data_IF_970658413827
#
_entry.id   IF_970658413827
#
_cell.length_a   1.000
_cell.length_b   1.000
_cell.length_c   1.000
_cell.angle_alpha   90.00
_cell.angle_beta   90.00
_cell.angle_gamma   90.00
#
_symmetry.space_group_name_H-M   'P 1'
#
loop_
_entity.id
_entity.type
_entity.pdbx_description
1 polymer ?
#
# COMPACT_ATOMS: atom_id res chain seq x y z
N UNK A 1 77.16 9.13 -64.85
CA UNK A 1 75.55 9.53 -64.64
C UNK A 1 75.36 8.17 -64.10
N UNK A 2 74.29 8.45 -62.69
CA UNK A 2 74.66 7.32 -61.59
C UNK A 2 73.59 5.77 -61.95
N UNK A 3 73.96 5.04 -61.89
CA UNK A 3 73.77 3.67 -61.21
C UNK A 3 72.54 3.46 -60.63
N UNK A 4 71.62 3.14 -60.66
CA UNK A 4 70.51 3.07 -58.97
C UNK A 4 70.43 1.27 -58.77
N UNK A 5 70.25 1.10 -57.82
CA UNK A 5 70.47 -0.26 -57.27
C UNK A 5 70.01 -1.43 -57.36
N UNK A 6 70.66 -2.74 -56.82
CA UNK A 6 70.27 -3.77 -57.59
C UNK A 6 69.31 -4.44 -56.61
N UNK A 7 68.31 -5.08 -57.00
CA UNK A 7 66.82 -6.21 -56.63
C UNK A 7 67.60 -7.59 -55.95
N UNK A 8 67.16 -8.08 -54.75
CA UNK A 8 66.92 -9.08 -54.69
C UNK A 8 65.80 -9.55 -53.65
N UNK A 9 64.61 -10.37 -53.88
CA UNK A 9 63.46 -11.23 -53.75
C UNK A 9 64.18 -12.08 -53.07
N UNK A 10 63.44 -11.95 -51.78
CA UNK A 10 63.79 -13.04 -50.44
C UNK A 10 62.34 -14.24 -51.17
N UNK A 11 62.23 -15.42 -50.36
CA UNK A 11 61.75 -16.75 -51.02
C UNK A 11 60.32 -16.97 -50.51
N UNK A 12 59.15 -16.92 -50.93
CA UNK A 12 57.81 -17.96 -51.17
C UNK A 12 57.84 -18.66 -49.85
N UNK A 13 56.93 -18.68 -48.95
CA UNK A 13 56.88 -19.79 -47.72
C UNK A 13 55.95 -20.63 -48.20
N UNK A 14 56.72 -21.99 -47.35
CA UNK A 14 56.28 -23.37 -47.39
C UNK A 14 55.05 -23.22 -45.88
N UNK A 15 54.47 -24.23 -45.80
CA UNK A 15 53.40 -24.08 -44.92
C UNK A 15 53.98 -24.98 -43.74
N UNK A 16 53.76 -24.46 -42.69
CA UNK A 16 53.62 -25.26 -41.11
C UNK A 16 52.14 -24.86 -40.41
N UNK A 17 51.69 -25.87 -40.64
CA UNK A 17 50.47 -26.13 -39.37
C UNK A 17 50.43 -26.03 -38.13
N UNK A 18 49.78 -25.26 -37.47
CA UNK A 18 49.36 -24.91 -35.68
C UNK A 18 49.25 -25.73 -34.58
N UNK A 19 49.36 -25.48 -33.86
CA UNK A 19 48.77 -26.02 -32.56
C UNK A 19 47.32 -25.34 -32.16
N UNK A 20 46.37 -25.61 -31.58
CA UNK A 20 45.14 -24.85 -31.26
C UNK A 20 45.80 -24.41 -30.02
N UNK A 21 45.10 -23.17 -30.08
CA UNK A 21 45.00 -22.33 -28.49
C UNK A 21 43.18 -21.82 -29.07
N UNK A 22 42.44 -23.03 -27.65
CA UNK A 22 40.87 -22.62 -26.59
C UNK A 22 40.96 -21.42 -26.78
N UNK A 23 40.60 -19.98 -27.87
CA UNK A 23 39.97 -18.68 -27.52
C UNK A 23 38.39 -19.46 -26.71
N UNK A 24 38.50 -19.41 -25.15
CA UNK A 24 37.50 -19.05 -24.43
C UNK A 24 37.06 -17.83 -24.16
N UNK A 25 35.73 -17.20 -24.92
CA UNK A 25 35.27 -16.12 -25.39
C UNK A 25 34.16 -16.43 -23.71
N UNK A 26 34.59 -15.41 -23.00
CA UNK A 26 34.11 -14.71 -22.07
C UNK A 26 32.96 -14.07 -22.62
N UNK A 27 31.86 -14.29 -22.62
CA UNK A 27 30.75 -12.94 -22.72
C UNK A 27 29.91 -13.19 -21.15
N UNK A 28 29.93 -11.79 -21.23
CA UNK A 28 29.62 -11.30 -19.87
C UNK A 28 28.72 -10.51 -20.24
N UNK A 29 27.46 -11.54 -19.80
CA UNK A 29 26.02 -10.64 -20.33
C UNK A 29 25.63 -10.43 -18.65
N UNK A 30 25.92 -8.47 -19.07
CA UNK A 30 25.25 -7.71 -17.63
C UNK A 30 24.01 -8.38 -17.48
N UNK A 31 23.55 -8.89 -16.60
CA UNK A 31 22.13 -9.16 -15.98
C UNK A 31 21.96 -7.59 -15.64
N UNK A 32 21.08 -6.25 -16.57
CA UNK A 32 20.58 -5.50 -15.83
C UNK A 32 19.32 -6.03 -15.02
N UNK A 33 19.24 -6.64 -13.53
CA UNK A 33 18.07 -6.37 -13.01
C UNK A 33 17.86 -4.86 -12.60
N UNK A 34 16.90 -4.81 -13.38
CA UNK A 34 15.93 -3.92 -13.72
C UNK A 34 15.50 -3.73 -12.14
N UNK A 35 15.93 -3.19 -11.39
CA UNK A 35 15.05 -2.93 -10.23
C UNK A 35 13.54 -2.21 -10.58
N UNK A 36 12.60 -3.21 -10.51
CA UNK A 36 11.10 -3.16 -10.80
C UNK A 36 10.96 -2.15 -9.63
N UNK A 37 10.92 -0.15 -9.64
CA UNK A 37 10.82 0.23 -9.14
C UNK A 37 9.20 0.48 -8.75
N UNK A 38 8.48 -0.63 -7.93
CA UNK A 38 6.88 0.10 -7.65
C UNK A 38 6.84 1.44 -8.14
N UNK A 39 5.84 1.79 -8.41
CA UNK A 39 5.56 3.20 -8.64
C UNK A 39 3.60 3.52 -9.06
N UNK A 40 3.50 4.63 -8.18
CA UNK A 40 2.14 5.04 -7.92
C UNK A 40 1.51 5.17 -9.30
N UNK A 41 -0.12 4.46 -9.71
CA UNK A 41 -0.53 4.46 -11.09
C UNK A 41 -1.65 5.28 -10.98
N UNK A 42 -1.27 6.33 -11.72
CA UNK A 42 -2.28 7.29 -11.83
C UNK A 42 -3.45 7.08 -12.45
N UNK A 43 -4.80 7.13 -12.47
CA UNK A 43 -5.56 6.73 -13.75
C UNK A 43 -5.65 7.94 -15.17
N UNK A 44 -5.44 8.95 -14.39
CA UNK A 44 -5.45 10.69 -14.70
C UNK A 44 -6.59 11.68 -15.13
N UNK A 45 -7.79 10.53 -13.69
CA UNK A 45 -8.80 11.13 -12.70
C UNK A 45 -8.44 12.30 -12.18
N UNK A 46 -9.81 12.65 -11.75
CA UNK A 46 -9.73 13.30 -10.29
C UNK A 46 -11.35 12.82 -10.06
N UNK A 47 -11.31 12.98 -8.31
CA UNK A 47 -12.60 13.03 -7.51
C UNK A 47 -12.66 14.29 -6.79
N UNK A 48 -13.71 15.21 -6.89
CA UNK A 48 -13.18 16.26 -6.21
C UNK A 48 -12.22 17.05 -5.35
N UNK A 49 -11.71 17.21 -6.81
CA UNK A 49 -10.08 17.78 -6.68
C UNK A 49 -8.78 16.94 -6.77
N UNK A 50 -9.30 15.52 -6.06
CA UNK A 50 -8.16 14.65 -5.48
C UNK A 50 -7.66 13.62 -6.53
N UNK A 51 -6.78 13.12 -6.95
CA UNK A 51 -6.59 12.15 -8.11
C UNK A 51 -6.69 10.38 -7.61
N UNK A 52 -7.60 10.26 -8.61
CA UNK A 52 -7.68 8.68 -8.91
C UNK A 52 -6.74 7.96 -8.96
N UNK A 53 -6.94 6.59 -7.97
CA UNK A 53 -5.21 6.05 -8.40
C UNK A 53 -5.73 4.59 -8.48
N UNK A 54 -4.83 3.35 -9.10
CA UNK A 54 -5.21 1.95 -9.16
C UNK A 54 -3.91 1.32 -8.14
N UNK A 55 -2.67 2.26 -7.75
CA UNK A 55 -1.90 1.85 -7.50
C UNK A 55 -1.32 2.78 -6.20
N UNK A 56 -1.07 2.56 -5.15
CA UNK A 56 0.07 3.13 -4.68
C UNK A 56 1.30 2.75 -4.15
N UNK A 57 2.34 3.70 -4.44
CA UNK A 57 3.64 3.22 -4.06
C UNK A 57 3.98 4.99 -3.10
N UNK A 58 4.04 4.50 -1.56
CA UNK A 58 4.14 5.65 -0.91
C UNK A 58 5.46 6.31 -1.01
N UNK A 59 6.57 5.38 -1.58
CA UNK A 59 7.87 6.46 -1.97
C UNK A 59 7.69 7.19 -3.24
N UNK A 60 6.83 7.63 -3.76
CA UNK A 60 5.92 8.39 -4.58
C UNK A 60 5.45 9.58 -4.38
N UNK A 61 5.08 9.79 -2.76
CA UNK A 61 4.15 10.56 -2.09
C UNK A 61 5.07 11.35 -1.87
N UNK A 62 4.58 13.04 -1.65
CA UNK A 62 5.78 14.07 -1.32
C UNK A 62 6.28 13.75 0.03
N UNK A 63 7.40 14.01 0.55
CA UNK A 63 7.84 14.13 1.65
C UNK A 63 7.43 15.52 2.29
N UNK A 64 6.85 15.29 3.49
CA UNK A 64 6.32 17.17 4.80
C UNK A 64 4.98 16.94 4.23
N UNK A 65 4.63 16.12 3.37
CA UNK A 65 2.71 16.37 2.98
C UNK A 65 1.57 15.40 3.74
N UNK A 66 0.48 15.93 3.66
CA UNK A 66 -0.41 15.18 4.03
C UNK A 66 -1.28 14.95 2.18
N UNK A 67 -0.77 13.94 1.42
CA UNK A 67 -1.85 13.68 0.41
C UNK A 67 -2.82 12.90 0.77
N UNK A 68 -4.04 13.20 -0.74
CA UNK A 68 -5.19 12.62 -0.80
C UNK A 68 -5.55 11.84 -2.17
N UNK A 69 -5.95 11.13 -1.80
CA UNK A 69 -6.28 9.97 -3.16
C UNK A 69 -7.43 9.15 -3.19
N UNK A 70 -8.05 9.08 -4.36
CA UNK A 70 -9.19 7.85 -4.22
C UNK A 70 -8.20 6.90 -4.90
N UNK A 71 -8.80 5.31 -4.34
CA UNK A 71 -8.59 4.77 -4.97
C UNK A 71 -9.76 3.85 -6.07
N UNK A 72 -9.40 3.45 -6.97
CA UNK A 72 -10.78 3.03 -7.41
C UNK A 72 -10.64 0.89 -7.78
N UNK A 73 -11.26 0.58 -6.19
CA UNK A 73 -10.60 -0.85 -5.87
C UNK A 73 -11.39 -1.58 -6.76
N UNK A 74 -12.20 -1.98 -7.38
CA UNK A 74 -13.25 -2.31 -8.27
C UNK A 74 -14.21 -1.86 -9.33
N UNK A 75 -14.69 -2.16 -10.02
CA UNK A 75 -16.01 -2.26 -10.62
C UNK A 75 -17.23 -2.74 -10.40
N UNK A 76 -18.28 -2.00 -10.65
CA UNK A 76 -19.47 -2.91 -10.75
C UNK A 76 -20.22 -3.29 -11.26
N UNK A 77 -21.37 -3.60 -11.24
CA UNK A 77 -22.62 -4.09 -12.56
C UNK A 77 -22.90 -2.82 -13.56
N UNK A 78 -22.32 -2.81 -14.62
CA UNK A 78 -22.83 -1.47 -15.24
C UNK A 78 -21.27 -0.64 -15.29
N UNK A 79 -20.08 -1.26 -14.95
CA UNK A 79 -18.88 -0.60 -15.25
C UNK A 79 -18.79 0.80 -14.03
N UNK A 80 -20.02 0.51 -12.80
CA UNK A 80 -19.90 1.89 -12.19
C UNK A 80 -18.22 1.53 -11.06
N UNK A 81 -17.41 2.39 -11.33
CA UNK A 81 -16.27 2.46 -10.20
C UNK A 81 -16.98 2.47 -9.09
N UNK A 82 -16.05 1.81 -7.97
CA UNK A 82 -16.39 2.04 -6.36
C UNK A 82 -15.15 3.31 -6.42
N UNK A 83 -15.40 3.86 -5.25
CA UNK A 83 -14.09 4.77 -4.49
C UNK A 83 -13.61 4.80 -3.41
N UNK A 84 -12.42 4.22 -2.85
CA UNK A 84 -11.88 4.42 -1.47
C UNK A 84 -11.01 5.45 -1.43
N UNK A 85 -11.55 6.46 -0.14
CA UNK A 85 -10.71 7.55 0.70
C UNK A 85 -9.30 7.11 1.00
N UNK A 86 -8.37 7.49 0.13
CA UNK A 86 -6.71 6.85 1.26
C UNK A 86 -6.03 8.33 1.29
N UNK A 87 -5.14 9.00 2.60
CA UNK A 87 -4.82 9.70 3.00
C UNK A 87 -3.08 9.09 3.35
N UNK A 88 -2.77 10.05 3.09
CA UNK A 88 -1.03 9.82 3.46
C UNK A 88 -0.66 10.82 3.99
N UNK A 89 0.26 10.85 5.08
CA UNK A 89 0.77 12.04 5.61
C UNK A 89 2.16 10.96 5.68
N UNK A 90 3.30 11.86 4.84
CA UNK A 90 5.16 11.45 4.82
C UNK A 90 5.75 12.58 5.54
N UNK A 91 6.35 12.19 6.99
CA UNK A 91 7.48 12.90 7.37
C UNK A 91 8.65 13.69 6.51
N UNK A 92 9.23 14.39 7.35
CA UNK A 92 10.57 15.04 5.91
C UNK A 92 11.46 13.94 5.12
N UNK A 93 12.23 13.97 4.31
CA UNK A 93 12.66 12.99 3.32
C UNK A 93 13.36 12.00 4.00
N UNK A 94 14.35 12.58 5.45
CA UNK A 94 15.18 11.85 6.46
C UNK A 94 13.91 10.72 7.76
N UNK A 95 13.24 11.61 7.59
CA UNK A 95 12.11 10.92 8.78
C UNK A 95 11.73 9.83 7.86
N UNK A 96 11.04 9.86 6.41
CA UNK A 96 10.49 9.06 5.67
C UNK A 96 11.29 7.40 5.17
N UNK A 97 12.44 7.54 5.06
CA UNK A 97 13.74 6.58 5.23
C UNK A 97 13.60 6.08 6.30
N UNK A 98 13.61 6.48 7.44
CA UNK A 98 14.30 5.96 8.42
C UNK A 98 13.05 5.70 9.56
N UNK A 99 11.90 6.40 9.83
CA UNK A 99 10.86 6.11 9.98
C UNK A 99 9.76 4.90 9.98
N UNK A 100 9.09 4.77 10.76
CA UNK A 100 8.02 3.27 10.08
C UNK A 100 6.86 3.62 9.28
N UNK A 101 6.16 2.62 8.94
CA UNK A 101 5.11 2.83 7.78
C UNK A 101 4.33 2.47 8.81
N UNK A 102 2.62 3.13 8.82
CA UNK A 102 2.02 2.81 9.82
C UNK A 102 0.56 2.80 8.98
N UNK A 103 -0.16 1.85 9.30
CA UNK A 103 -1.28 1.60 8.46
C UNK A 103 -3.08 1.94 9.29
N UNK A 104 -3.43 3.19 9.27
CA UNK A 104 -4.81 3.06 9.96
C UNK A 104 -6.14 2.80 8.85
N UNK A 105 -6.51 2.10 9.39
CA UNK A 105 -8.21 1.70 8.95
C UNK A 105 -9.63 1.66 9.95
N UNK A 106 -10.27 1.82 9.42
CA UNK A 106 -11.54 1.67 9.68
C UNK A 106 -12.85 1.24 9.21
N UNK A 107 -14.02 0.62 9.55
CA UNK A 107 -15.21 0.78 9.12
C UNK A 107 -15.14 -0.40 7.96
N UNK A 108 -14.77 -1.63 7.95
CA UNK A 108 -14.41 -2.51 7.17
C UNK A 108 -15.79 -3.19 7.53
N UNK A 109 -16.31 -3.04 8.56
CA UNK A 109 -17.59 -3.06 8.60
C UNK A 109 -18.35 -1.63 8.80
N UNK A 110 -19.45 -1.52 7.94
CA UNK A 110 -20.04 -0.41 7.56
C UNK A 110 -21.05 0.36 8.53
N UNK A 111 -21.85 -0.54 9.41
CA UNK A 111 -22.36 0.01 10.80
C UNK A 111 -21.33 0.14 11.67
N UNK A 112 -19.89 0.31 11.44
CA UNK A 112 -19.04 1.01 12.96
C UNK A 112 -18.36 2.17 12.24
N UNK A 113 -19.00 3.35 12.28
CA UNK A 113 -18.99 4.30 12.15
C UNK A 113 -18.14 5.67 13.00
N UNK A 114 -18.23 5.28 14.25
CA UNK A 114 -17.14 6.36 15.29
C UNK A 114 -16.03 6.11 14.80
N UNK A 115 -15.24 4.75 14.67
CA UNK A 115 -13.74 4.51 13.76
C UNK A 115 -13.31 5.86 12.45
N UNK A 116 -14.73 5.89 11.84
CA UNK A 116 -14.39 7.02 10.73
C UNK A 116 -13.49 7.99 10.93
N UNK A 117 -14.35 8.80 12.29
CA UNK A 117 -13.82 10.05 12.76
C UNK A 117 -12.62 9.99 13.73
N UNK A 118 -11.88 8.67 14.00
CA UNK A 118 -10.87 8.82 14.33
C UNK A 118 -9.79 8.92 13.41
N UNK A 119 -9.73 7.80 12.74
CA UNK A 119 -9.03 8.23 11.50
C UNK A 119 -9.00 9.79 10.95
N UNK A 120 -10.02 10.05 10.40
CA UNK A 120 -9.64 11.69 9.97
C UNK A 120 -9.41 12.76 11.20
N UNK A 121 -9.30 12.85 12.26
CA UNK A 121 -9.29 13.43 13.88
C UNK A 121 -7.56 13.21 13.50
N UNK A 122 -7.43 12.04 13.42
CA UNK A 122 -5.90 11.54 13.49
C UNK A 122 -5.08 12.58 12.66
N UNK A 123 -5.35 12.55 11.08
CA UNK A 123 -5.02 13.14 9.94
C UNK A 123 -5.12 14.91 10.40
N UNK A 124 -6.23 15.40 10.86
CA UNK A 124 -6.65 16.91 11.23
C UNK A 124 -5.39 16.96 11.95
N UNK A 125 -4.84 16.44 12.89
CA UNK A 125 -4.33 16.80 13.77
C UNK A 125 -2.55 16.69 13.67
N UNK A 126 -1.93 15.98 12.54
CA UNK A 126 -1.17 15.50 11.78
C UNK A 126 -1.02 16.81 10.74
N UNK A 127 -1.95 17.90 10.33
CA UNK A 127 -2.24 18.69 9.27
C UNK A 127 -1.72 19.80 10.23
N UNK A 128 -0.76 21.32 9.42
CA UNK A 128 -0.13 22.28 9.81
C UNK A 128 -1.68 23.23 10.71
N UNK A 129 -2.74 23.06 9.46
CA UNK A 129 -3.76 24.32 10.05
C UNK A 129 -4.77 23.77 11.04
N UNK A 130 -4.78 22.11 11.36
CA UNK A 130 -5.54 21.74 12.42
C UNK A 130 -6.83 20.89 11.43
N UNK A 131 -6.60 21.56 10.33
CA UNK A 131 -7.96 21.40 9.66
C UNK A 131 -8.50 20.01 9.26
N UNK A 132 -9.57 19.38 9.49
CA UNK A 132 -9.97 18.26 8.54
C UNK A 132 -10.03 18.14 7.25
N UNK A 133 -9.33 16.80 6.90
CA UNK A 133 -9.25 16.40 5.47
C UNK A 133 -10.50 15.98 5.09
N UNK A 134 -10.99 17.15 3.99
CA UNK A 134 -12.37 17.26 3.65
C UNK A 134 -12.76 18.68 3.04
N UNK A 135 -12.12 19.71 3.31
CA UNK A 135 -12.19 20.74 2.62
C UNK A 135 -11.29 21.47 1.70
N UNK A 136 -11.25 20.73 0.13
CA UNK A 136 -10.64 20.97 -0.81
C UNK A 136 -10.01 22.72 -1.05
N UNK A 137 -9.16 23.23 -0.63
CA UNK A 137 -8.94 24.93 -0.38
C UNK A 137 -7.82 24.85 -1.93
N UNK A 138 -8.32 24.13 -2.90
CA UNK A 138 -8.04 24.04 -4.25
C UNK A 138 -6.19 23.43 -4.40
N UNK A 139 -5.74 22.76 -3.34
CA UNK A 139 -4.52 22.48 -2.71
C UNK A 139 -4.05 20.74 -2.48
N UNK A 140 -3.59 20.09 -3.56
CA UNK A 140 -3.73 18.80 -3.48
C UNK A 140 -2.70 17.82 -2.50
N UNK A 141 -1.67 19.02 -2.23
CA UNK A 141 -1.67 18.52 -0.55
C UNK A 141 -1.28 19.62 0.48
N UNK A 142 -1.89 19.04 1.42
CA UNK A 142 -1.57 19.86 3.32
C UNK A 142 -0.03 19.33 3.31
N UNK A 143 0.25 20.31 4.38
CA UNK A 143 1.80 20.22 4.97
C UNK A 143 1.12 19.92 6.02
N UNK A 144 2.26 18.84 6.87
CA UNK A 144 2.55 18.18 8.09
C UNK A 144 3.05 19.12 8.62
N UNK A 145 2.21 19.49 9.99
CA UNK A 145 2.47 20.24 11.13
C UNK A 145 3.95 20.49 12.11
N UNK A 146 4.87 21.20 11.96
CA UNK A 146 6.30 21.34 12.36
C UNK A 146 5.97 20.30 13.53
N UNK A 147 7.02 19.44 13.54
CA UNK A 147 7.51 19.11 14.48
C UNK A 147 7.61 17.54 14.38
N UNK A 148 8.61 16.74 14.69
CA UNK A 148 8.52 15.24 15.63
C UNK A 148 7.93 14.16 14.59
N UNK A 149 7.18 14.35 13.56
CA UNK A 149 6.62 13.38 12.70
C UNK A 149 7.58 12.63 12.07
N UNK A 150 7.74 10.98 12.53
CA UNK A 150 8.89 10.14 12.03
C UNK A 150 8.07 8.83 11.33
N UNK A 151 8.10 9.11 9.76
CA UNK A 151 7.53 8.09 9.38
C UNK A 151 6.71 8.38 8.21
N UNK A 152 5.62 7.19 7.56
CA UNK A 152 4.59 7.40 6.85
C UNK A 152 3.28 7.19 7.35
N UNK A 153 2.13 7.34 7.53
CA UNK A 153 0.84 6.85 7.87
C UNK A 153 -0.14 6.94 6.70
N UNK A 154 -0.71 5.86 6.41
CA UNK A 154 -1.52 5.53 5.43
C UNK A 154 -2.96 5.63 6.15
N UNK A 155 -4.03 6.03 5.58
CA UNK A 155 -4.79 6.45 6.51
C UNK A 155 -6.11 5.59 5.18
N UNK A 156 -7.06 4.95 5.97
CA UNK A 156 -8.36 4.61 5.61
C UNK A 156 -9.24 4.72 6.14
N UNK A 157 -10.39 5.59 6.32
CA UNK A 157 -11.16 6.30 7.36
C UNK A 157 -11.93 5.10 7.08
N UNK A 158 -12.55 4.75 6.00
CA UNK A 158 -13.49 3.91 5.48
C UNK A 158 -12.70 2.62 4.93
N UNK A 159 -12.81 1.58 5.17
CA UNK A 159 -12.93 0.16 4.31
C UNK A 159 -14.16 -0.12 3.22
N UNK A 160 -15.39 -0.12 4.00
CA UNK A 160 -16.48 -0.18 3.76
C UNK A 160 -17.38 0.81 3.11
N UNK A 161 -17.29 1.67 2.19
CA UNK A 161 -17.97 2.98 2.06
C UNK A 161 -19.54 2.17 1.56
N UNK A 162 -19.64 1.64 0.83
CA UNK A 162 -21.34 1.10 0.78
C UNK A 162 -21.98 0.69 1.85
N UNK A 163 -21.05 -0.23 2.75
CA UNK A 163 -21.49 -0.29 4.23
C UNK A 163 -22.14 0.63 5.23
N UNK A 164 -21.01 1.53 4.74
CA UNK A 164 -21.25 2.96 5.26
C UNK A 164 -22.90 3.66 5.46
N UNK A 165 -22.79 3.43 3.92
CA UNK A 165 -24.42 4.20 2.97
C UNK A 165 -25.47 4.06 3.52
N UNK A 166 -25.29 2.25 3.74
CA UNK A 166 -26.46 1.68 3.58
C UNK A 166 -26.71 1.19 5.28
N UNK A 167 -25.59 1.86 6.11
CA UNK A 167 -25.58 1.35 7.55
C UNK A 167 -25.92 0.06 8.04
N UNK A 168 -24.75 -0.84 7.00
CA UNK A 168 -24.75 -2.13 7.46
C UNK A 168 -23.28 -2.69 7.48
N UNK A 169 -23.54 -4.11 8.31
CA UNK A 169 -21.79 -4.57 8.62
C UNK A 169 -21.45 -5.20 7.23
N UNK A 170 -22.14 -5.60 6.68
CA UNK A 170 -21.56 -6.18 5.08
C UNK A 170 -21.53 -5.63 3.78
N UNK A 171 -20.50 -5.52 2.90
CA UNK A 171 -20.45 -4.93 1.61
C UNK A 171 -21.64 -5.86 1.00
N UNK A 172 -22.55 -4.69 0.25
CA UNK A 172 -23.38 -4.82 -0.21
C UNK A 172 -23.08 -4.53 -2.11
N UNK A 173 -23.35 -5.52 -2.64
CA UNK A 173 -23.20 -6.29 -3.92
C UNK A 173 -24.78 -6.49 -4.36
N UNK A 174 -24.82 -6.05 -5.33
CA UNK A 174 -26.21 -6.98 -6.43
C UNK A 174 -25.50 -8.09 -7.49
N UNK A 175 -23.37 -8.18 -7.32
CA UNK A 175 -22.77 -9.22 -8.12
C UNK A 175 -22.83 -10.60 -7.07
N UNK A 176 -22.91 -11.72 -8.01
CA UNK A 176 -22.61 -12.86 -6.89
C UNK A 176 -24.24 -12.97 -6.28
N UNK A 177 -25.13 -12.75 -6.82
CA UNK A 177 -26.10 -13.46 -5.96
C UNK A 177 -27.17 -12.34 -5.18
N UNK A 178 -26.27 -11.30 -4.70
CA UNK A 178 -27.14 -10.34 -4.18
C UNK A 178 -26.87 -10.79 -2.61
N UNK A 179 -25.80 -11.50 -2.08
CA UNK A 179 -24.99 -11.77 -0.98
C UNK A 179 -24.44 -10.39 -0.32
N UNK A 180 -24.66 -10.46 1.35
CA UNK A 180 -23.66 -9.68 1.64
C UNK A 180 -22.59 -10.37 2.06
N UNK A 181 -21.41 -9.81 1.65
CA UNK A 181 -20.10 -10.43 2.12
C UNK A 181 -19.10 -9.36 3.28
N UNK A 182 -19.30 -10.13 4.33
CA UNK A 182 -18.13 -9.84 5.47
C UNK A 182 -16.48 -9.56 4.97
N UNK A 183 -16.03 -8.40 4.73
CA UNK A 183 -14.79 -7.79 4.32
C UNK A 183 -13.64 -8.83 4.51
N UNK A 184 -14.16 -9.28 6.10
CA UNK A 184 -13.30 -9.30 7.27
C UNK A 184 -12.85 -10.93 7.21
N UNK A 185 -13.25 -11.10 5.85
CA UNK A 185 -13.68 -12.72 5.84
C UNK A 185 -12.66 -12.98 4.67
N UNK A 186 -12.83 -12.32 3.65
CA UNK A 186 -12.02 -12.81 1.88
C UNK A 186 -10.39 -11.72 1.65
N UNK A 187 -10.44 -11.11 2.77
CA UNK A 187 -8.60 -10.88 2.67
C UNK A 187 -8.06 -11.67 2.73
N UNK A 188 -6.70 -11.92 1.70
CA UNK A 188 -6.11 -10.70 0.84
C UNK A 188 -7.10 -10.33 -0.42
N UNK A 189 -7.69 -11.29 -0.62
CA UNK A 189 -9.16 -11.10 -2.39
C UNK A 189 -8.28 -12.08 -3.22
N UNK A 190 -8.98 -12.20 -4.68
CA UNK A 190 -8.37 -12.75 -5.67
C UNK A 190 -8.99 -11.55 -6.73
N UNK A 191 -8.49 -11.43 -7.55
CA UNK A 191 -9.00 -10.22 -8.42
C UNK A 191 -9.67 -11.10 -9.56
N UNK A 192 -9.88 -10.11 -10.15
CA UNK A 192 -11.45 -10.36 -10.79
C UNK A 192 -10.25 -11.29 -12.39
N UNK A 193 -9.34 -11.19 -12.92
CA UNK A 193 -8.63 -12.12 -13.64
C UNK A 193 -8.20 -13.64 -12.84
N UNK A 194 -8.17 -13.26 -12.13
CA UNK A 194 -8.28 -14.64 -10.96
C UNK A 194 -9.57 -15.30 -10.91
N UNK A 195 -10.78 -14.87 -11.12
CA UNK A 195 -12.33 -15.26 -11.21
C UNK A 195 -12.53 -14.45 -9.61
N UNK A 196 -11.92 -13.79 -8.86
CA UNK A 196 -12.72 -13.19 -8.03
C UNK A 196 -13.97 -12.60 -7.95
N UNK A 197 -14.78 -12.16 -6.79
CA UNK A 197 -16.20 -11.76 -7.29
C UNK A 197 -15.42 -10.09 -6.83
N UNK A 198 -16.51 -9.68 -7.03
CA UNK A 198 -16.60 -7.62 -6.54
C UNK A 198 -16.27 -7.68 -5.28
N UNK A 199 -16.49 -8.23 -3.87
CA UNK A 199 -15.82 -8.02 -2.67
C UNK A 199 -14.46 -8.34 -2.76
N UNK A 200 -14.10 -9.57 -3.21
CA UNK A 200 -12.96 -10.53 -3.52
C UNK A 200 -11.70 -9.46 -4.22
N UNK A 201 -12.23 -8.64 -5.47
CA UNK A 201 -11.13 -8.11 -5.87
C UNK A 201 -10.68 -6.70 -5.15
N UNK A 202 -12.08 -6.12 -4.51
CA UNK A 202 -12.06 -5.04 -4.23
C UNK A 202 -11.09 -5.21 -2.67
N UNK A 203 -11.46 -6.50 -1.70
CA UNK A 203 -10.04 -6.47 -1.18
C UNK A 203 -8.66 -6.98 -1.62
N UNK A 204 -8.68 -7.66 -2.34
CA UNK A 204 -7.32 -7.85 -3.44
C UNK A 204 -6.57 -6.36 -3.57
N UNK A 205 -7.71 -5.34 -4.02
CA UNK A 205 -6.91 -4.14 -4.37
C UNK A 205 -6.43 -3.15 -3.39
N UNK A 206 -7.07 -3.21 -1.80
CA UNK A 206 -7.20 -2.86 -0.93
C UNK A 206 -5.35 -3.48 -0.41
N UNK A 207 -5.57 -4.79 -0.21
CA UNK A 207 -4.23 -5.77 -0.41
C UNK A 207 -2.43 -5.27 -0.80
N UNK A 208 -2.79 -5.37 -2.14
CA UNK A 208 -2.17 -5.14 -2.97
C UNK A 208 -1.45 -3.70 -3.53
N UNK A 209 -2.65 -3.47 -4.09
CA UNK A 209 -2.23 -1.42 -4.56
C UNK A 209 -2.97 -0.95 -3.47
N UNK A 210 -3.04 -0.93 -1.85
CA UNK A 210 -2.47 0.24 -1.15
C UNK A 210 -1.78 -0.37 -0.16
N UNK A 211 -1.77 -1.68 0.50
CA UNK A 211 -0.80 -2.13 1.61
C UNK A 211 0.22 -2.58 0.92
N UNK A 212 0.64 -2.94 -0.32
CA UNK A 212 1.78 -2.97 -1.74
C UNK A 212 2.30 -4.68 -1.28
N UNK A 213 0.99 -5.11 -0.77
CA UNK A 213 1.19 -6.61 -0.14
C UNK A 213 2.49 -6.27 0.72
N UNK A 214 2.03 -5.89 2.18
CA UNK A 214 2.84 -5.39 2.92
C UNK A 214 4.24 -4.28 2.88
N UNK A 215 4.57 -4.22 1.69
CA UNK A 215 5.48 -3.60 0.99
C UNK A 215 5.70 -2.01 1.60
N UNK A 216 4.01 -1.00 1.46
CA UNK A 216 3.81 -0.31 2.07
C UNK A 216 3.41 0.53 3.50
N UNK A 217 3.62 -0.98 4.38
CA UNK A 217 3.00 -0.84 5.76
C UNK A 217 3.86 -1.73 6.37
N UNK A 218 4.61 -1.53 7.37
CA UNK A 218 5.12 -1.94 8.50
C UNK A 218 3.85 -2.52 9.76
N UNK A 219 2.88 -1.40 10.44
CA UNK A 219 2.24 -2.37 11.26
C UNK A 219 0.94 -1.33 10.45
N UNK A 220 0.34 -1.92 10.94
CA UNK A 220 -1.50 -1.76 10.70
C UNK A 220 -2.20 -1.69 12.17
N UNK A 221 -2.95 -0.89 12.32
CA UNK A 221 -4.41 -0.98 13.37
C UNK A 221 -5.29 -0.57 12.92
N UNK A 222 -6.06 -0.91 13.10
CA UNK A 222 -7.44 -1.43 12.32
C UNK A 222 -8.62 -0.87 13.84
N UNK A 223 -9.48 -0.08 13.10
CA UNK A 223 -10.32 0.74 14.20
C UNK A 223 -11.46 -0.55 14.67
N UNK A 224 -11.99 -0.57 15.28
CA UNK A 224 -13.21 -1.73 15.55
C UNK A 224 -14.56 -0.86 16.66
N UNK A 225 -15.72 -1.18 16.35
CA UNK A 225 -16.77 -0.98 17.54
C UNK A 225 -17.80 -2.32 17.50
N UNK A 226 -17.17 -2.75 19.01
CA UNK A 226 -17.91 -3.95 18.90
C UNK A 226 -19.08 -3.57 19.31
N UNK A 227 -19.99 -5.06 18.50
CA UNK A 227 -21.86 -4.53 18.22
C UNK A 227 -22.10 -5.36 19.59
N UNK A 228 -21.40 -5.35 20.66
CA UNK A 228 -22.10 -5.64 22.06
C UNK A 228 -22.56 -4.14 22.24
N UNK A 229 -23.26 -4.47 22.76
CA UNK A 229 -24.04 -3.00 24.11
C UNK A 229 -23.11 -3.10 25.12
N UNK A 230 -22.69 -4.23 25.89
CA UNK A 230 -21.88 -4.57 26.83
C UNK A 230 -20.35 -3.60 26.69
N UNK A 231 -20.21 -4.08 25.56
CA UNK A 231 -18.77 -3.49 25.11
C UNK A 231 -18.13 -2.11 24.69
N UNK A 232 -19.80 -1.37 24.55
CA UNK A 232 -19.81 -0.13 23.57
C UNK A 232 -19.24 0.97 24.44
N UNK A 233 -19.40 0.80 25.86
CA UNK A 233 -18.79 1.88 26.73
C UNK A 233 -16.85 1.52 27.11
N UNK A 234 -16.29 0.47 26.27
CA UNK A 234 -15.34 0.51 26.61
C UNK A 234 -14.06 -0.26 25.82
N UNK A 235 -13.05 0.87 25.48
CA UNK A 235 -11.86 1.26 24.29
C UNK A 235 -11.39 -0.27 24.78
N UNK A 236 -11.15 -1.19 23.81
CA UNK A 236 -10.53 -2.35 24.05
C UNK A 236 -9.66 -2.30 23.15
N UNK A 237 -8.31 -2.70 23.66
CA UNK A 237 -7.12 -3.16 22.44
C UNK A 237 -7.19 -4.57 22.30
N UNK A 238 -6.89 -5.07 21.37
CA UNK A 238 -6.90 -6.69 20.99
C UNK A 238 -5.67 -6.78 20.11
N UNK A 239 -4.66 -7.56 20.37
CA UNK A 239 -3.16 -7.67 20.14
C UNK A 239 -3.14 -9.29 19.77
N UNK A 240 -3.07 -9.44 18.36
CA UNK A 240 -2.65 -11.07 18.07
C UNK A 240 -1.01 -11.03 17.66
N UNK A 241 -0.93 -12.03 18.70
CA UNK A 241 1.23 -12.34 18.59
C UNK A 241 1.57 -12.79 17.62
N UNK A 242 2.34 -11.97 16.79
CA UNK A 242 3.30 -12.38 15.88
C UNK A 242 4.78 -11.74 16.68
N UNK A 243 5.40 -12.78 17.17
CA UNK A 243 7.07 -12.38 16.99
C UNK A 243 8.02 -11.87 17.81
N UNK A 244 7.08 -9.98 18.05
CA UNK A 244 8.16 -9.29 18.81
C UNK A 244 7.58 -7.89 19.80
N UNK A 245 8.69 -7.60 20.52
CA UNK A 245 7.90 -7.31 21.63
C UNK A 245 7.63 -5.47 21.57
N UNK A 246 7.62 -5.20 19.92
CA UNK A 246 7.29 -3.67 19.77
C UNK A 246 5.86 -3.57 19.57
N UNK A 247 5.31 -4.98 19.48
CA UNK A 247 3.57 -4.97 19.64
C UNK A 247 3.12 -4.50 21.06
N UNK A 248 3.03 -5.31 21.78
CA UNK A 248 3.09 -5.42 23.31
C UNK A 248 3.14 -3.88 23.34
N UNK A 249 4.18 -3.28 23.72
CA UNK A 249 4.39 -1.19 23.55
C UNK A 249 3.16 -0.65 23.09
N UNK A 250 2.87 -1.18 22.08
CA UNK A 250 1.81 -0.27 21.17
C UNK A 250 0.32 -0.50 21.95
N UNK A 251 0.30 -1.34 22.29
CA UNK A 251 -0.83 -1.90 23.20
C UNK A 251 -0.57 -1.14 24.48
N UNK A 252 0.31 -0.96 24.99
CA UNK A 252 0.50 -0.14 26.66
C UNK A 252 0.08 1.08 26.01
N UNK A 253 0.88 1.83 24.81
CA UNK A 253 0.75 2.99 25.01
C UNK A 253 -0.19 3.89 24.29
N UNK A 254 -1.66 3.01 23.46
CA UNK A 254 -3.22 3.35 23.22
C UNK A 254 -3.42 3.24 24.48
N UNK A 255 -2.71 3.44 25.77
CA UNK A 255 -3.49 3.27 27.61
C UNK A 255 -5.72 2.66 26.99
N UNK A 256 -5.42 1.63 26.48
CA UNK A 256 -6.85 1.15 26.23
C UNK A 256 -7.75 1.05 28.01
N UNK A 257 -8.53 0.63 28.52
CA UNK A 257 -8.92 0.66 29.63
C UNK A 257 -8.39 -1.01 30.01
N UNK A 258 -8.82 -1.95 28.95
CA UNK A 258 -8.16 -3.41 29.47
C UNK A 258 -7.41 -3.48 27.70
N UNK A 259 -6.29 -4.60 27.94
CA UNK A 259 -5.25 -5.32 26.74
C UNK A 259 -5.46 -6.84 26.98
N UNK A 260 -6.80 -7.07 25.84
CA UNK A 260 -7.20 -8.83 25.79
C UNK A 260 -6.00 -9.60 24.89
N UNK A 261 -5.31 -10.26 25.49
CA UNK A 261 -4.46 -11.10 24.76
C UNK A 261 -4.60 -12.30 24.74
N UNK A 262 -4.72 -12.52 23.04
CA UNK A 262 -5.11 -13.70 23.02
C UNK A 262 -3.79 -14.75 22.56
N UNK A 263 -3.92 -15.57 23.08
CA UNK A 263 -3.04 -16.85 22.41
C UNK A 263 -3.77 -18.05 21.65
N UNK A 264 -4.02 -17.78 20.35
CA UNK A 264 -3.98 -18.55 19.19
C UNK A 264 -4.56 -17.95 17.98
N UNK A 265 -3.83 -18.46 17.11
CA UNK A 265 -4.11 -17.59 16.17
C UNK A 265 -4.85 -18.03 14.73
N UNK A 266 -5.46 -18.48 14.89
CA UNK A 266 -6.27 -18.70 14.03
C UNK A 266 -7.78 -18.06 14.16
N UNK A 267 -7.78 -16.68 14.78
CA UNK A 267 -8.84 -16.45 15.41
C UNK A 267 -9.01 -14.68 14.77
N UNK A 268 -8.02 -13.79 14.36
CA UNK A 268 -8.07 -12.62 14.21
C UNK A 268 -8.26 -12.25 12.10
N UNK A 269 -7.97 -12.85 11.92
CA UNK A 269 -8.40 -12.89 10.21
C UNK A 269 -9.51 -13.78 9.62
N UNK A 270 -9.68 -14.68 10.49
CA UNK A 270 -10.41 -16.35 10.33
C UNK A 270 -10.99 -16.04 11.88
N UNK A 271 -12.30 -16.55 11.84
CA UNK A 271 -13.04 -17.03 13.10
C UNK A 271 -14.54 -17.31 12.98
N UNK A 272 -14.93 -18.14 12.77
CA UNK A 272 -16.25 -18.44 12.20
C UNK A 272 -17.26 -17.49 11.89
#
# INVERSE_FOLDING_TARGET
MAQPPIHHDPPRPTATMLPSTKTALLTLTTLLLGSTTSQTIYTGDTLQGYPIISSLDITDVPSNTISRFWLSPAEGQGGLPYFLPIFVARGSEESAHSGKRLSLSASIHGDELNPVAVVQKIFARLNETGRFPGNSSGRQHDEVSAGGFNGTIIGLPTQNPQGNLLNQRNFFTSSSNGFFTNLNRVFPGVTIEEGGGLPDAYAAAIWNDVWGNTTNVDVAVDFRRSPSPFFSCLSLFFLSFLRTPSQFLVGLLSTPRLVLLSANLSSFFFTH
#
